data_IF_278118545636
#
_entry.id   IF_278118545636
#
_cell.length_a   1.000
_cell.length_b   1.000
_cell.length_c   1.000
_cell.angle_alpha   90.00
_cell.angle_beta   90.00
_cell.angle_gamma   90.00
#
_symmetry.space_group_name_H-M   'P 1'
#
loop_
_entity.id
_entity.type
_entity.pdbx_description
1 polymer ?
#
# COMPACT_ATOMS: atom_id res chain seq x y z
N UNK A 1 17.27 15.94 -42.84
CA UNK A 1 16.10 14.84 -42.56
C UNK A 1 15.68 14.42 -41.08
N UNK A 2 14.70 15.35 -40.57
CA UNK A 2 14.78 14.71 -38.89
C UNK A 2 13.05 13.77 -39.19
N UNK A 3 13.74 12.42 -38.21
CA UNK A 3 12.46 11.60 -38.18
C UNK A 3 10.91 12.47 -36.72
N UNK A 4 10.37 12.66 -37.09
CA UNK A 4 9.03 12.50 -36.02
C UNK A 4 8.97 10.87 -35.65
N UNK A 5 9.54 10.89 -33.91
CA UNK A 5 8.53 9.99 -33.50
C UNK A 5 7.12 10.09 -32.67
N UNK A 6 6.23 9.44 -33.23
CA UNK A 6 5.29 9.67 -32.99
C UNK A 6 4.62 9.34 -31.72
N UNK A 7 4.57 10.27 -30.69
CA UNK A 7 3.94 9.85 -29.54
C UNK A 7 2.46 9.16 -28.88
N UNK A 8 2.29 8.22 -29.12
CA UNK A 8 0.49 7.58 -29.01
C UNK A 8 0.07 7.96 -27.52
N UNK A 9 -0.74 8.99 -27.50
CA UNK A 9 -1.34 9.74 -26.39
C UNK A 9 -2.86 8.63 -26.51
N UNK A 10 -3.02 7.99 -25.36
CA UNK A 10 -4.20 7.55 -25.26
C UNK A 10 -5.56 8.84 -25.11
N UNK A 11 -6.62 8.31 -25.90
CA UNK A 11 -7.05 9.50 -26.45
C UNK A 11 -8.26 9.66 -25.16
N UNK A 12 -7.95 11.11 -23.97
CA UNK A 12 -8.71 12.20 -23.13
C UNK A 12 -9.70 11.62 -23.13
N UNK A 13 -10.96 11.37 -23.78
CA UNK A 13 -12.68 11.08 -24.15
C UNK A 13 -12.82 9.80 -23.29
N UNK A 14 -11.58 8.82 -23.39
CA UNK A 14 -12.56 7.55 -22.85
C UNK A 14 -12.38 7.58 -20.89
N UNK A 15 -11.11 7.81 -20.66
CA UNK A 15 -11.47 8.33 -19.10
C UNK A 15 -12.38 9.72 -18.91
N UNK A 16 -12.68 9.99 -19.67
CA UNK A 16 -14.07 11.50 -19.25
C UNK A 16 -14.96 10.83 -19.46
N UNK A 17 -15.59 9.67 -20.02
CA UNK A 17 -16.51 9.29 -19.98
C UNK A 17 -17.06 8.20 -18.75
N UNK A 18 -15.88 7.42 -18.30
CA UNK A 18 -15.88 6.61 -16.82
C UNK A 18 -15.61 7.63 -16.00
N UNK A 19 -15.20 8.86 -15.93
CA UNK A 19 -14.95 9.34 -14.80
C UNK A 19 -16.31 10.38 -14.68
N UNK A 20 -17.02 10.19 -15.84
CA UNK A 20 -18.49 10.39 -15.51
C UNK A 20 -19.24 9.36 -14.41
N UNK A 21 -19.51 8.22 -15.18
CA UNK A 21 -20.25 7.40 -14.27
C UNK A 21 -19.90 7.02 -13.04
N UNK A 22 -18.86 7.25 -12.57
CA UNK A 22 -18.11 6.97 -11.04
C UNK A 22 -17.92 8.41 -10.42
N UNK A 23 -18.98 9.08 -10.61
CA UNK A 23 -18.92 10.64 -10.57
C UNK A 23 -20.47 10.16 -9.53
N UNK A 24 -20.70 9.30 -9.14
CA UNK A 24 -21.79 9.78 -7.87
C UNK A 24 -21.39 8.82 -6.87
N UNK A 25 -21.97 8.78 -5.90
CA UNK A 25 -22.09 7.90 -4.69
C UNK A 25 -22.13 6.52 -4.83
N UNK A 26 -21.59 5.72 -3.88
CA UNK A 26 -21.49 4.26 -4.04
C UNK A 26 -22.55 3.58 -3.28
N UNK A 27 -22.70 4.28 -2.17
CA UNK A 27 -23.75 3.90 -1.00
C UNK A 27 -22.88 3.21 0.08
N UNK A 28 -21.20 3.57 -0.07
CA UNK A 28 -20.53 3.14 1.33
C UNK A 28 -20.88 4.04 2.61
N UNK A 29 -21.38 5.05 2.57
CA UNK A 29 -22.10 5.71 3.34
C UNK A 29 -23.41 6.16 3.26
N UNK A 30 -24.10 6.35 4.09
CA UNK A 30 -25.95 6.78 3.78
C UNK A 30 -25.71 7.98 3.40
N UNK A 31 -24.87 9.08 4.17
CA UNK A 31 -24.69 10.73 3.52
C UNK A 31 -23.90 10.87 3.37
N UNK A 32 -23.44 11.86 2.18
CA UNK A 32 -22.81 12.69 1.79
C UNK A 32 -22.98 14.16 2.61
N UNK A 33 -21.87 14.76 2.99
CA UNK A 33 -22.08 16.26 2.86
C UNK A 33 -21.80 17.03 1.82
N UNK A 34 -21.31 16.71 1.47
CA UNK A 34 -20.93 17.44 -0.34
C UNK A 34 -22.12 17.38 -1.18
N UNK A 35 -22.01 18.77 -2.01
CA UNK A 35 -23.14 17.68 -3.11
C UNK A 35 -22.12 17.22 -4.34
N UNK A 36 -22.85 16.86 -4.82
CA UNK A 36 -23.24 15.85 -6.39
C UNK A 36 -21.84 16.35 -7.11
N UNK A 37 -22.79 18.02 -7.52
CA UNK A 37 -22.24 18.73 -8.88
C UNK A 37 -20.78 19.08 -8.53
N UNK A 38 -20.33 19.32 -6.80
CA UNK A 38 -18.81 19.36 -6.78
C UNK A 38 -18.19 18.49 -6.57
N UNK A 39 -18.55 17.77 -6.12
CA UNK A 39 -17.50 16.34 -6.00
C UNK A 39 -17.32 15.98 -8.11
N UNK A 40 -18.68 16.17 -8.94
CA UNK A 40 -17.99 15.86 -9.73
C UNK A 40 -17.29 16.70 -10.74
N UNK A 41 -17.03 17.98 -10.32
CA UNK A 41 -16.10 18.82 -10.80
C UNK A 41 -14.78 18.42 -10.35
N UNK A 42 -14.71 18.31 -8.98
CA UNK A 42 -13.60 17.74 -8.64
C UNK A 42 -13.17 16.66 -9.43
N UNK A 43 -13.56 15.61 -9.62
CA UNK A 43 -13.50 14.04 -10.45
C UNK A 43 -12.71 14.95 -11.70
N UNK A 44 -13.96 15.64 -12.45
CA UNK A 44 -13.71 15.96 -13.80
C UNK A 44 -12.31 16.95 -13.82
N UNK A 45 -12.01 17.74 -13.05
CA UNK A 45 -10.66 18.58 -12.94
C UNK A 45 -9.52 17.74 -12.50
N UNK A 46 -9.34 16.14 -12.33
CA UNK A 46 -8.49 15.54 -11.79
C UNK A 46 -7.99 16.10 -10.20
N UNK A 47 -8.46 16.17 -9.49
CA UNK A 47 -8.25 16.82 -7.96
C UNK A 47 -8.23 16.29 -6.91
N UNK A 48 -9.87 14.46 -7.26
CA UNK A 48 -9.83 13.77 -6.91
C UNK A 48 -9.94 12.71 -7.43
N UNK A 49 -9.73 11.44 -7.06
CA UNK A 49 -10.05 10.20 -7.87
C UNK A 49 -11.52 9.90 -7.51
N UNK A 50 -12.03 9.12 -9.09
CA UNK A 50 -13.66 8.78 -9.31
C UNK A 50 -13.90 8.15 -8.26
N UNK A 51 -15.28 7.95 -7.94
CA UNK A 51 -15.63 7.29 -6.71
C UNK A 51 -16.41 5.93 -7.56
N UNK A 52 -14.90 4.83 -7.53
CA UNK A 52 -15.22 3.63 -7.80
C UNK A 52 -15.78 3.12 -6.91
N UNK A 53 -16.61 2.13 -6.99
CA UNK A 53 -17.58 1.02 -6.04
C UNK A 53 -16.06 -0.05 -5.41
N UNK A 54 -15.84 0.03 -4.34
CA UNK A 54 -15.05 -0.38 -3.59
C UNK A 54 -14.78 -2.32 -3.86
N UNK A 55 -14.26 -2.68 -3.88
CA UNK A 55 -14.01 -4.54 -3.85
C UNK A 55 -13.54 -5.09 -2.47
N UNK A 56 -13.63 -5.79 -1.84
CA UNK A 56 -13.48 -6.64 -0.34
C UNK A 56 -11.95 -7.40 -0.75
N UNK A 57 -11.94 -8.01 -2.11
CA UNK A 57 -10.76 -8.79 -2.17
C UNK A 57 -9.71 -8.05 -3.52
N UNK A 58 -8.41 -8.40 -3.81
CA UNK A 58 -7.57 -7.18 -4.56
C UNK A 58 -8.07 -8.20 -6.12
N UNK A 59 -7.95 -7.81 -6.84
CA UNK A 59 -7.83 -7.84 -8.06
C UNK A 59 -7.07 -7.50 -9.37
N UNK A 60 -6.93 -7.88 -10.63
CA UNK A 60 -5.99 -7.11 -11.61
C UNK A 60 -5.98 -5.83 -11.35
N UNK A 61 -7.18 -5.17 -11.69
CA UNK A 61 -7.81 -3.85 -11.74
C UNK A 61 -7.69 -3.22 -10.78
N UNK A 62 -8.01 -3.59 -9.30
CA UNK A 62 -8.19 -3.21 -7.97
C UNK A 62 -7.03 -3.64 -7.08
N UNK A 63 -6.59 -3.40 -6.80
CA UNK A 63 -4.79 -3.53 -6.26
C UNK A 63 -4.35 -2.75 -5.04
N UNK A 64 -4.99 -1.29 -5.11
CA UNK A 64 -5.12 -0.38 -3.99
C UNK A 64 -5.77 0.03 -3.07
N UNK A 65 -5.61 -0.11 -2.06
CA UNK A 65 -6.40 -0.66 -0.37
C UNK A 65 -6.49 0.81 -0.09
N UNK A 66 -7.72 1.30 0.74
CA UNK A 66 -7.53 2.36 1.18
C UNK A 66 -7.91 2.06 2.86
N UNK A 67 -6.77 2.82 3.32
CA UNK A 67 -6.73 2.60 4.94
C UNK A 67 -7.51 3.27 5.60
N UNK A 68 -8.90 3.80 5.13
CA UNK A 68 -10.09 3.59 5.99
C UNK A 68 -11.50 2.93 6.17
N UNK A 69 -11.42 2.07 4.79
CA UNK A 69 -12.81 1.06 4.49
C UNK A 69 -12.05 -0.06 4.27
N UNK A 70 -11.09 -0.01 4.13
CA UNK A 70 -9.70 -1.46 3.87
C UNK A 70 -10.90 -2.10 2.48
N UNK A 71 -11.21 -1.26 1.44
CA UNK A 71 -11.59 -1.67 0.54
C UNK A 71 -10.56 -1.83 -1.25
N UNK A 72 -10.35 -2.09 -1.79
CA UNK A 72 -9.58 -2.38 -3.12
C UNK A 72 -10.31 -1.29 -3.91
N UNK A 73 -9.53 -0.53 -4.20
CA UNK A 73 -9.78 0.40 -5.81
C UNK A 73 -8.53 0.55 -6.65
N UNK A 74 -9.25 0.96 -8.50
CA UNK A 74 -8.30 1.43 -9.03
C UNK A 74 -7.53 2.28 -8.63
N UNK A 75 -7.47 3.30 -8.30
CA UNK A 75 -7.20 4.56 -8.14
C UNK A 75 -7.59 5.14 -6.84
N UNK A 76 -6.81 5.70 -5.54
CA UNK A 76 -6.59 6.06 -4.73
C UNK A 76 -5.72 7.73 -4.41
N UNK A 77 -6.54 8.55 -3.66
CA UNK A 77 -5.74 9.60 -3.77
C UNK A 77 -4.49 9.42 -2.44
N UNK A 78 -3.70 9.94 -2.51
CA UNK A 78 -2.57 10.03 -1.49
C UNK A 78 -2.81 11.28 -0.69
N UNK A 79 -2.32 11.01 0.57
CA UNK A 79 -2.21 11.98 1.70
C UNK A 79 -1.42 13.12 1.26
N UNK A 80 -1.44 14.28 1.68
CA UNK A 80 -0.68 15.54 0.93
C UNK A 80 0.60 15.23 2.61
N UNK A 81 0.02 15.42 3.35
CA UNK A 81 1.12 15.30 4.77
C UNK A 81 1.94 13.50 5.02
N UNK A 82 1.28 12.43 4.59
CA UNK A 82 2.08 11.20 4.98
C UNK A 82 1.85 10.26 3.69
N UNK A 83 1.28 10.62 2.42
CA UNK A 83 1.38 9.58 1.57
C UNK A 83 0.91 8.53 1.48
N UNK A 84 -0.08 8.29 2.99
CA UNK A 84 -1.10 7.38 2.72
C UNK A 84 -2.19 7.32 1.68
N UNK A 85 -2.88 6.08 1.55
CA UNK A 85 -4.07 6.17 0.40
C UNK A 85 -5.13 6.12 1.32
N UNK A 86 -6.11 6.78 0.56
CA UNK A 86 -7.50 6.97 0.58
C UNK A 86 -8.29 6.94 -0.85
N UNK A 87 -9.63 6.49 -0.51
CA UNK A 87 -10.77 6.54 -1.70
C UNK A 87 -11.01 7.94 -1.55
N UNK A 88 -12.13 8.41 -2.46
CA UNK A 88 -12.51 9.55 -2.61
C UNK A 88 -13.66 9.74 -1.27
N UNK A 89 -14.41 8.71 -0.88
CA UNK A 89 -15.64 8.51 -0.10
C UNK A 89 -15.48 9.01 1.01
N UNK A 90 -14.00 8.39 1.78
CA UNK A 90 -13.76 8.44 2.91
C UNK A 90 -13.38 9.79 3.34
N UNK A 91 -12.36 10.17 1.87
CA UNK A 91 -11.82 11.75 1.84
C UNK A 91 -13.44 12.77 2.38
N UNK A 92 -14.33 12.58 1.11
CA UNK A 92 -15.64 13.38 1.57
C UNK A 92 -16.03 13.61 2.50
N UNK A 93 -16.08 12.21 3.57
CA UNK A 93 -16.24 12.01 5.11
C UNK A 93 -15.78 12.83 6.05
N UNK A 94 -14.14 12.63 6.08
CA UNK A 94 -13.17 13.43 6.91
C UNK A 94 -12.95 15.18 6.60
N UNK A 95 -13.46 15.32 5.62
CA UNK A 95 -13.21 16.61 5.11
C UNK A 95 -14.43 17.10 4.85
N UNK A 96 -15.69 17.82 5.50
CA UNK A 96 -16.93 18.04 5.03
C UNK A 96 -16.53 19.57 4.50
N UNK A 97 -18.08 19.98 3.34
CA UNK A 97 -16.97 21.95 3.11
C UNK A 97 -17.85 22.80 3.71
N UNK A 98 -18.25 22.53 5.20
CA UNK A 98 -18.75 23.70 5.79
C UNK A 98 -18.31 23.64 7.56
N UNK A 99 -17.25 22.67 7.49
CA UNK A 99 -16.31 23.00 8.40
C UNK A 99 -14.87 23.87 7.75
N UNK A 100 -15.40 25.03 8.76
CA UNK A 100 -13.88 26.04 9.14
C UNK A 100 -12.35 25.54 9.40
N UNK A 101 -12.81 24.44 9.98
CA UNK A 101 -11.32 24.27 10.79
C UNK A 101 -11.16 22.54 9.42
N UNK A 102 -9.44 23.05 9.24
CA UNK A 102 -9.33 21.77 8.28
C UNK A 102 -8.99 20.52 9.48
N UNK A 103 -9.90 19.66 9.31
CA UNK A 103 -9.86 18.14 10.52
C UNK A 103 -7.85 17.73 10.37
N UNK A 104 -7.61 17.44 11.32
CA UNK A 104 -6.49 17.01 11.39
C UNK A 104 -6.59 15.15 10.40
N UNK A 105 -5.01 14.78 9.83
CA UNK A 105 -4.90 13.95 8.81
C UNK A 105 -5.23 12.80 10.12
N UNK A 106 -6.32 11.88 9.47
CA UNK A 106 -6.60 10.69 10.73
C UNK A 106 -5.40 9.63 10.88
N UNK A 107 -4.63 9.79 9.77
CA UNK A 107 -3.57 8.74 9.68
C UNK A 107 -2.13 9.52 11.11
N UNK A 108 -1.54 10.61 10.38
CA UNK A 108 -0.63 10.83 11.23
C UNK A 108 -0.69 12.25 12.22
N UNK A 109 -2.00 13.05 12.34
CA UNK A 109 -2.34 14.14 12.93
C UNK A 109 -1.96 14.99 12.54
N UNK A 110 -1.41 15.03 11.35
CA UNK A 110 -0.92 16.63 10.22
C UNK A 110 -2.12 17.40 10.56
N UNK A 111 -1.97 18.97 11.22
CA UNK A 111 -3.40 19.67 10.70
C UNK A 111 -3.17 20.18 9.13
N UNK A 112 -4.40 20.38 9.04
CA UNK A 112 -4.47 21.12 7.34
C UNK A 112 -4.38 19.20 6.61
N UNK A 113 -5.66 18.40 6.75
CA UNK A 113 -5.50 17.21 6.08
C UNK A 113 -6.36 17.52 4.99
N UNK A 114 -5.13 17.23 3.86
CA UNK A 114 -5.27 17.10 2.34
C UNK A 114 -4.90 16.21 1.60
N UNK A 115 -5.51 16.09 0.12
CA UNK A 115 -5.02 14.62 -0.63
C UNK A 115 -4.95 15.53 -1.59
N UNK A 116 -3.82 14.55 -2.64
CA UNK A 116 -3.50 14.42 -4.01
C UNK A 116 -3.94 13.72 -4.79
N UNK A 117 -4.71 13.72 -6.23
CA UNK A 117 -4.63 12.79 -6.85
C UNK A 117 -3.62 12.97 -8.02
N UNK A 118 -2.36 11.72 -8.37
CA UNK A 118 -1.88 11.07 -9.31
C UNK A 118 -2.21 10.73 -10.67
N UNK A 119 -3.64 10.22 -10.44
CA UNK A 119 -4.25 9.82 -12.12
C UNK A 119 -4.16 7.97 -11.47
N UNK A 120 -4.08 7.41 -12.69
CA UNK A 120 -3.76 5.77 -12.40
C UNK A 120 -2.35 5.80 -12.47
N UNK A 121 -1.60 4.77 -12.47
CA UNK A 121 -0.75 4.17 -12.50
C UNK A 121 -0.36 3.72 -13.80
N UNK A 122 0.68 3.83 -15.11
CA UNK A 122 0.81 2.98 -15.85
C UNK A 122 1.18 2.36 -15.35
N UNK A 123 0.88 0.77 -16.64
CA UNK A 123 1.48 -0.20 -17.23
C UNK A 123 3.07 -0.54 -16.64
N UNK A 124 3.73 0.38 -16.77
CA UNK A 124 4.96 0.34 -17.23
C UNK A 124 5.50 0.23 -15.07
N UNK A 125 4.60 1.51 -15.05
CA UNK A 125 4.65 2.09 -13.34
C UNK A 125 4.39 0.89 -12.37
N UNK A 126 3.23 0.11 -12.80
CA UNK A 126 2.65 -1.17 -11.94
C UNK A 126 3.53 -2.44 -11.59
N UNK A 127 4.55 -2.69 -13.23
CA UNK A 127 5.32 -3.84 -13.39
C UNK A 127 6.78 -3.54 -12.96
N UNK A 128 7.48 -2.41 -12.83
CA UNK A 128 8.01 -1.26 -12.04
C UNK A 128 8.03 -2.15 -10.44
N UNK A 129 7.17 -1.71 -9.86
CA UNK A 129 6.62 -1.75 -8.12
C UNK A 129 6.85 -3.33 -8.08
N UNK A 130 5.96 -4.29 -9.03
CA UNK A 130 5.86 -5.52 -8.71
C UNK A 130 7.62 -5.77 -9.15
N UNK A 131 8.32 -4.95 -9.75
CA UNK A 131 9.86 -6.16 -9.91
C UNK A 131 10.30 -5.75 -8.83
N UNK A 132 10.41 -4.36 -8.22
CA UNK A 132 10.95 -4.19 -6.85
C UNK A 132 10.30 -4.61 -5.58
N UNK A 133 9.22 -5.15 -5.44
CA UNK A 133 8.73 -6.36 -4.37
C UNK A 133 9.32 -7.09 -4.44
N UNK A 134 9.39 -8.03 -5.79
CA UNK A 134 9.88 -9.67 -5.63
C UNK A 134 11.53 -8.85 -5.35
N UNK A 135 12.67 -8.26 -5.97
CA UNK A 135 13.51 -8.10 -5.37
C UNK A 135 13.83 -7.85 -4.17
N UNK A 136 12.95 -6.73 -3.32
CA UNK A 136 13.34 -6.76 -1.99
C UNK A 136 12.44 -8.05 -1.27
N UNK A 137 11.61 -9.04 -1.61
CA UNK A 137 11.17 -10.66 -1.30
C UNK A 137 12.79 -11.10 -1.38
N UNK A 138 13.03 -11.10 -2.38
CA UNK A 138 14.29 -12.36 -2.45
C UNK A 138 15.57 -12.27 -1.62
N UNK A 139 15.44 -10.85 -1.54
CA UNK A 139 17.09 -9.64 -0.44
C UNK A 139 16.66 -10.38 0.76
N UNK A 140 15.15 -10.07 1.61
CA UNK A 140 14.82 -10.57 2.47
C UNK A 140 15.10 -12.55 2.58
N UNK A 141 14.70 -12.92 2.36
CA UNK A 141 14.86 -14.46 2.23
C UNK A 141 16.42 -15.17 2.25
N UNK A 142 16.91 -14.15 1.42
CA UNK A 142 18.51 -14.55 1.31
C UNK A 142 19.00 -14.23 2.85
N UNK A 143 18.75 -12.84 2.93
CA UNK A 143 19.29 -12.75 4.58
C UNK A 143 18.81 -12.87 5.58
N UNK A 144 17.88 -13.17 5.68
CA UNK A 144 17.12 -14.78 6.25
C UNK A 144 18.20 -15.78 6.99
N UNK A 145 18.47 -16.46 5.17
CA UNK A 145 19.11 -17.91 5.12
C UNK A 145 20.66 -17.49 5.85
N UNK A 146 21.44 -16.54 5.24
CA UNK A 146 22.94 -16.21 5.78
C UNK A 146 22.94 -15.93 7.31
N UNK A 147 21.77 -15.32 7.83
CA UNK A 147 21.54 -14.96 9.27
C UNK A 147 21.37 -16.54 9.55
N UNK A 148 20.52 -17.17 9.45
CA UNK A 148 20.81 -18.68 10.19
C UNK A 148 22.03 -19.72 9.83
N UNK A 149 22.73 -19.50 8.71
CA UNK A 149 23.83 -19.76 8.95
C UNK A 149 25.14 -19.60 9.45
N UNK A 150 24.79 -18.45 9.96
CA UNK A 150 26.05 -17.59 10.52
C UNK A 150 25.69 -17.74 12.06
N UNK A 151 24.65 -17.70 12.62
CA UNK A 151 24.08 -18.29 13.98
C UNK A 151 24.65 -20.12 13.89
N UNK A 152 24.70 -20.77 12.98
CA UNK A 152 24.67 -21.92 12.65
C UNK A 152 26.37 -22.13 13.31
N UNK A 153 27.36 -21.32 12.59
CA UNK A 153 28.66 -21.29 12.75
C UNK A 153 29.01 -20.81 13.74
N UNK A 154 28.41 -19.83 14.47
CA UNK A 154 28.38 -19.39 15.82
C UNK A 154 28.10 -20.17 17.10
N UNK A 155 27.52 -21.16 16.76
CA UNK A 155 27.07 -22.14 17.92
C UNK A 155 27.72 -22.67 17.68
N UNK A 156 28.49 -23.42 16.08
CA UNK A 156 29.59 -24.52 16.26
C UNK A 156 30.57 -24.21 16.80
N UNK A 157 31.20 -23.12 16.53
CA UNK A 157 32.28 -22.35 17.40
C UNK A 157 32.69 -22.36 19.01
N UNK A 158 31.33 -22.11 19.06
CA UNK A 158 30.89 -22.05 20.91
C UNK A 158 31.11 -23.36 21.52
N UNK A 159 30.85 -24.33 20.59
CA UNK A 159 30.74 -25.94 21.21
C UNK A 159 32.34 -26.30 21.13
N UNK A 160 32.92 -25.86 19.83
CA UNK A 160 34.50 -26.26 19.47
C UNK A 160 35.15 -25.30 20.76
N UNK A 161 34.99 -24.78 21.11
CA UNK A 161 35.58 -23.88 22.81
C UNK A 161 35.36 -24.11 23.61
N UNK A 162 34.32 -24.83 23.78
CA UNK A 162 34.08 -25.63 25.04
C UNK A 162 34.77 -26.63 26.00
N UNK A 163 35.64 -26.99 24.74
CA UNK A 163 36.52 -28.54 24.74
C UNK A 163 37.96 -28.53 25.18
N UNK A 164 37.98 -27.04 26.11
CA UNK A 164 39.56 -26.69 26.37
C UNK A 164 39.14 -25.98 27.66
N UNK A 165 39.08 -26.93 29.02
CA UNK A 165 38.91 -26.67 30.38
C UNK A 165 40.20 -25.49 31.23
N UNK A 166 39.72 -24.70 32.12
CA UNK A 166 38.96 -24.96 33.03
C UNK A 166 38.24 -23.81 34.22
N UNK A 167 37.17 -24.35 35.00
CA UNK A 167 37.02 -23.34 36.04
C UNK A 167 37.53 -21.90 36.17
N UNK A 168 37.11 -21.01 35.68
CA UNK A 168 36.76 -19.22 36.63
C UNK A 168 35.79 -18.43 36.62
N UNK A 169 34.92 -18.10 37.48
CA UNK A 169 34.27 -16.77 37.82
C UNK A 169 33.57 -15.79 36.95
N UNK A 170 32.24 -15.54 36.91
CA UNK A 170 31.47 -14.70 36.40
C UNK A 170 32.01 -12.99 36.81
N UNK A 171 32.01 -12.29 35.53
CA UNK A 171 31.69 -10.89 35.72
C UNK A 171 30.79 -10.28 34.66
N UNK A 172 29.44 -9.69 34.57
CA UNK A 172 28.39 -9.47 34.11
C UNK A 172 28.76 -8.23 33.22
N UNK A 173 28.67 -8.27 31.76
CA UNK A 173 28.99 -7.20 30.86
C UNK A 173 27.18 -6.43 30.81
N UNK A 174 27.36 -5.21 31.16
CA UNK A 174 26.33 -4.00 30.91
C UNK A 174 25.74 -4.36 29.62
N UNK A 175 23.77 -3.90 30.44
CA UNK A 175 22.92 -3.95 28.99
C UNK A 175 23.35 -2.94 28.07
N UNK A 176 23.29 -2.94 26.39
CA UNK A 176 22.71 -2.58 25.24
C UNK A 176 21.06 -2.06 25.50
N UNK A 177 20.53 -0.90 24.90
CA UNK A 177 19.67 -0.82 24.36
C UNK A 177 19.15 -1.43 23.35
N UNK A 178 18.05 -2.36 23.30
CA UNK A 178 17.67 -3.12 22.19
C UNK A 178 16.82 -2.01 21.42
N UNK A 179 17.29 -1.75 20.27
CA UNK A 179 16.52 -0.74 19.47
C UNK A 179 15.19 -1.95 18.93
N UNK A 180 13.96 -1.46 18.55
CA UNK A 180 12.55 -2.27 17.67
C UNK A 180 13.31 -2.45 16.66
N UNK A 181 13.67 -3.67 16.01
CA UNK A 181 13.13 -4.26 14.92
C UNK A 181 11.76 -4.15 14.78
N UNK A 182 11.26 -3.33 13.57
CA UNK A 182 9.77 -3.56 13.61
C UNK A 182 9.64 -4.83 12.63
N UNK A 183 8.91 -6.04 13.08
CA UNK A 183 8.68 -7.41 12.46
C UNK A 183 7.38 -6.78 11.05
N UNK A 184 7.67 -7.22 9.96
CA UNK A 184 6.60 -7.15 9.07
C UNK A 184 5.46 -7.91 9.43
N UNK A 185 3.90 -8.16 9.13
CA UNK A 185 3.44 -8.86 9.70
C UNK A 185 3.51 -10.68 8.97
N UNK A 186 2.64 -11.61 9.88
CA UNK A 186 2.85 -12.43 9.71
C UNK A 186 1.92 -13.02 8.34
N UNK A 187 2.15 -13.50 7.18
CA UNK A 187 1.90 -13.87 5.86
C UNK A 187 1.41 -14.96 6.31
N UNK A 188 -0.03 -16.07 6.93
CA UNK A 188 -0.47 -17.19 6.79
C UNK A 188 0.04 -17.84 5.60
N UNK A 189 0.57 -19.08 5.63
CA UNK A 189 0.26 -19.96 4.18
C UNK A 189 -1.23 -20.18 3.50
N UNK A 190 -0.84 -20.07 2.47
CA UNK A 190 -2.89 -20.45 1.40
C UNK A 190 -1.92 -21.95 1.62
N UNK A 191 -3.17 -22.81 1.83
CA UNK A 191 -3.11 -24.21 1.58
C UNK A 191 -3.67 -24.11 0.49
N UNK A 192 -2.75 -24.96 -0.60
CA UNK A 192 -3.25 -25.35 -2.31
C UNK A 192 -4.19 -26.66 -1.87
N UNK A 193 -5.10 -26.31 -1.79
CA UNK A 193 -6.27 -27.68 -2.05
C UNK A 193 -6.37 -27.89 -3.88
N UNK A 194 -5.88 -28.87 -4.25
CA UNK A 194 -6.08 -29.46 -4.87
C UNK A 194 -7.52 -30.18 -5.06
N UNK A 195 -8.36 -29.84 -6.37
CA UNK A 195 -9.51 -30.45 -6.64
C UNK A 195 -9.25 -30.83 -7.87
N UNK A 196 -8.47 -31.95 -8.17
CA UNK A 196 -8.94 -32.72 -9.33
C UNK A 196 -10.58 -33.50 -9.57
N UNK A 197 -11.44 -33.24 -10.85
CA UNK A 197 -12.21 -33.80 -11.12
C UNK A 197 -13.77 -34.50 -10.25
N UNK A 198 -14.29 -33.98 -11.09
CA UNK A 198 -15.45 -35.14 -11.59
C UNK A 198 -16.32 -34.66 -12.56
N UNK A 199 -16.23 -35.43 -13.89
CA UNK A 199 -17.07 -35.14 -14.93
C UNK A 199 -18.96 -36.25 -14.44
N UNK A 200 -19.53 -34.74 -14.47
CA UNK A 200 -20.95 -35.83 -15.13
C UNK A 200 -21.99 -34.40 -15.97
#
# INVERSE_FOLDING_TARGET
MGNATSRSGKPRVQSDLDALSFSKATGLYPYCPWSERLVRRLILRGRVAPRYPGADEPTEVQRDECLICFLYYPMLNSTVCCGKQICTECFLQIRPPKLHHSEDCPFCKTPSFDISFKGPKSSEQRRMEELEEQRVMRAWEAAQRQNCEHEEDHSLLNLMTSTSKPTQSLKEPRQIPVTNVLLPPELHPVTFETLSGHVH
#
